data_IF_683443158354
#
_entry.id   IF_683443158354
#
_cell.length_a   1.000
_cell.length_b   1.000
_cell.length_c   1.000
_cell.angle_alpha   90.00
_cell.angle_beta   90.00
_cell.angle_gamma   90.00
#
_symmetry.space_group_name_H-M   'P 1'
#
loop_
_entity.id
_entity.type
_entity.pdbx_description
1 polymer ?
#
# COMPACT_ATOMS: atom_id res chain seq x y z
N UNK A 1 -35.28 -15.78 -32.87
CA UNK A 1 -35.91 -16.31 -33.81
C UNK A 1 -37.02 -17.10 -33.13
N UNK A 2 -38.36 -16.64 -32.64
CA UNK A 2 -39.24 -17.53 -32.27
C UNK A 2 -40.04 -17.54 -33.51
N UNK A 3 -40.04 -18.17 -34.54
CA UNK A 3 -40.87 -19.23 -35.88
C UNK A 3 -41.27 -20.30 -35.25
N UNK A 4 -42.96 -20.37 -35.71
CA UNK A 4 -43.84 -21.03 -35.69
C UNK A 4 -44.61 -21.01 -34.47
N UNK A 5 -45.93 -20.04 -35.07
CA UNK A 5 -47.29 -20.55 -35.06
C UNK A 5 -48.13 -21.59 -34.11
N UNK A 6 -49.13 -21.12 -33.70
CA UNK A 6 -50.06 -21.51 -33.31
C UNK A 6 -50.43 -22.25 -31.71
N UNK A 7 -50.69 -21.55 -30.68
CA UNK A 7 -51.74 -21.59 -30.30
C UNK A 7 -51.63 -20.28 -28.99
N UNK A 8 -52.05 -19.28 -29.29
CA UNK A 8 -51.95 -17.66 -29.11
C UNK A 8 -52.32 -17.23 -27.23
N UNK A 9 -52.00 -17.76 -26.79
CA UNK A 9 -52.05 -17.37 -25.89
C UNK A 9 -50.91 -17.67 -24.30
N UNK A 10 -50.28 -19.22 -24.47
CA UNK A 10 -49.18 -19.35 -24.08
C UNK A 10 -48.02 -18.57 -24.41
N UNK A 11 -47.21 -18.39 -25.40
CA UNK A 11 -45.94 -18.42 -25.81
C UNK A 11 -45.58 -16.78 -25.72
N UNK A 12 -46.12 -16.08 -25.72
CA UNK A 12 -45.67 -14.45 -25.32
C UNK A 12 -45.42 -14.05 -23.78
N UNK A 13 -46.53 -15.15 -23.08
CA UNK A 13 -46.38 -14.86 -21.65
C UNK A 13 -45.11 -15.47 -21.09
N UNK A 14 -44.47 -16.53 -21.95
CA UNK A 14 -43.25 -17.53 -21.08
C UNK A 14 -42.10 -16.76 -21.99
N UNK A 15 -42.16 -15.81 -23.23
CA UNK A 15 -41.28 -15.68 -23.46
C UNK A 15 -40.80 -13.72 -22.72
N UNK A 16 -42.23 -13.26 -22.22
CA UNK A 16 -41.88 -12.27 -21.67
C UNK A 16 -41.11 -12.68 -19.73
N UNK A 17 -41.61 -13.35 -19.60
CA UNK A 17 -41.29 -14.22 -18.21
C UNK A 17 -39.81 -14.69 -18.40
N UNK A 18 -39.39 -14.89 -19.25
CA UNK A 18 -37.45 -15.35 -19.56
C UNK A 18 -37.04 -14.10 -19.87
N UNK A 19 -37.66 -13.61 -20.31
CA UNK A 19 -36.75 -11.80 -20.80
C UNK A 19 -36.57 -11.07 -19.25
N UNK A 20 -37.77 -10.93 -18.60
CA UNK A 20 -37.79 -10.51 -17.47
C UNK A 20 -36.88 -10.98 -16.50
N UNK A 21 -36.80 -12.32 -16.25
CA UNK A 21 -35.62 -12.99 -15.28
C UNK A 21 -34.70 -12.65 -15.96
N UNK A 22 -34.04 -13.14 -16.96
CA UNK A 22 -32.79 -12.46 -17.35
C UNK A 22 -32.31 -11.35 -16.96
N UNK A 23 -33.11 -9.92 -17.31
CA UNK A 23 -33.00 -8.49 -16.72
C UNK A 23 -32.67 -8.56 -15.21
N UNK A 24 -33.60 -9.01 -14.68
CA UNK A 24 -33.58 -9.17 -13.41
C UNK A 24 -31.86 -10.02 -12.45
N UNK A 25 -31.64 -11.45 -13.23
CA UNK A 25 -30.31 -11.38 -13.10
C UNK A 25 -29.11 -10.67 -13.29
N UNK A 26 -29.20 -9.74 -14.67
CA UNK A 26 -28.18 -8.98 -15.20
C UNK A 26 -28.25 -7.82 -13.97
N UNK A 27 -29.27 -7.31 -13.38
CA UNK A 27 -29.29 -6.52 -12.39
C UNK A 27 -28.82 -6.55 -10.98
N UNK A 28 -29.04 -7.58 -10.64
CA UNK A 28 -28.22 -8.36 -9.54
C UNK A 28 -26.55 -8.83 -9.52
N UNK A 29 -26.23 -9.39 -10.61
CA UNK A 29 -25.02 -9.45 -11.12
C UNK A 29 -24.35 -8.03 -11.10
N UNK A 30 -24.77 -6.66 -11.93
CA UNK A 30 -23.84 -5.63 -11.83
C UNK A 30 -24.33 -5.34 -10.45
N UNK A 31 -25.13 -5.24 -9.63
CA UNK A 31 -25.17 -4.68 -8.73
C UNK A 31 -23.90 -5.63 -7.12
N UNK A 32 -23.65 -6.86 -7.34
CA UNK A 32 -22.63 -7.46 -7.09
C UNK A 32 -21.24 -6.86 -7.59
N UNK A 33 -20.70 -6.04 -8.47
CA UNK A 33 -19.98 -5.87 -9.01
C UNK A 33 -19.93 -4.89 -8.76
N UNK A 34 -20.71 -3.42 -8.65
CA UNK A 34 -20.74 -2.07 -8.19
C UNK A 34 -20.29 -2.51 -6.72
N UNK A 35 -21.16 -3.46 -5.93
CA UNK A 35 -20.18 -3.61 -4.52
C UNK A 35 -18.68 -3.69 -4.40
N UNK A 36 -18.24 -4.91 -5.42
CA UNK A 36 -16.97 -5.12 -5.39
C UNK A 36 -16.29 -4.07 -5.76
N UNK A 37 -16.46 -2.65 -6.38
CA UNK A 37 -15.83 -1.74 -6.90
C UNK A 37 -16.03 -1.15 -5.24
N UNK A 38 -17.03 -0.99 -4.96
CA UNK A 38 -16.93 -0.30 -3.43
C UNK A 38 -15.49 -1.05 -2.37
N UNK A 39 -15.50 -2.10 -2.49
CA UNK A 39 -14.86 -2.94 -1.23
C UNK A 39 -13.75 -2.43 -1.66
N UNK A 40 -13.22 -2.71 -3.23
CA UNK A 40 -12.05 -2.64 -3.77
C UNK A 40 -11.07 -1.06 -3.61
N UNK A 41 -12.12 -0.36 -3.73
CA UNK A 41 -11.92 1.28 -3.81
C UNK A 41 -11.66 1.33 -2.03
N UNK A 42 -12.36 0.89 -1.26
CA UNK A 42 -12.34 1.34 0.44
C UNK A 42 -10.81 0.97 1.02
N UNK A 43 -10.54 -0.67 0.35
CA UNK A 43 -9.35 -1.00 0.88
C UNK A 43 -8.22 -0.06 0.03
N UNK A 44 -7.96 0.02 -1.27
CA UNK A 44 -7.08 0.82 -1.73
C UNK A 44 -7.07 2.57 -0.85
N UNK A 45 -8.27 3.15 -0.33
CA UNK A 45 -8.12 4.24 0.06
C UNK A 45 -7.65 4.08 1.82
N UNK A 46 -7.86 3.23 1.85
CA UNK A 46 -7.55 2.53 3.26
C UNK A 46 -5.58 2.12 3.07
N UNK A 47 -4.92 2.23 2.12
CA UNK A 47 -3.67 2.30 1.94
C UNK A 47 -3.50 3.88 1.82
N UNK A 48 -3.82 4.14 1.01
CA UNK A 48 -3.41 5.70 0.21
C UNK A 48 -3.38 6.27 2.17
N UNK A 49 -4.59 6.64 2.70
CA UNK A 49 -4.82 7.52 4.02
C UNK A 49 -4.27 6.64 5.14
N UNK A 50 -3.79 5.66 4.98
CA UNK A 50 -2.39 5.10 6.04
C UNK A 50 -0.91 4.87 5.80
N UNK A 51 -0.87 3.71 5.53
CA UNK A 51 0.62 3.73 5.46
C UNK A 51 1.36 4.00 4.04
N UNK A 52 0.39 4.45 3.23
CA UNK A 52 1.34 5.09 2.05
C UNK A 52 1.23 6.95 2.03
N UNK A 53 0.12 7.55 3.23
CA UNK A 53 0.51 8.64 3.49
C UNK A 53 1.47 8.98 4.72
N UNK A 54 2.30 8.46 5.52
CA UNK A 54 2.94 7.59 6.67
C UNK A 54 4.51 8.03 5.60
N UNK A 55 4.38 7.22 5.25
CA UNK A 55 5.72 6.76 3.84
C UNK A 55 6.08 7.88 3.30
N UNK A 56 4.79 8.81 2.47
CA UNK A 56 4.83 10.26 1.55
C UNK A 56 5.56 11.60 2.75
N UNK A 57 5.89 11.03 3.58
CA UNK A 57 6.70 12.02 4.41
C UNK A 57 7.80 11.97 4.73
N UNK A 58 8.67 10.43 4.30
CA UNK A 58 9.90 10.59 4.20
C UNK A 58 10.25 11.11 3.11
N UNK A 59 11.37 11.25 3.75
CA UNK A 59 12.54 12.60 2.26
C UNK A 59 13.55 11.11 1.89
N UNK A 60 14.13 12.13 0.82
CA UNK A 60 14.90 11.15 -0.13
C UNK A 60 16.41 11.52 0.75
N UNK A 61 16.86 12.13 1.96
CA UNK A 61 18.15 12.41 2.77
C UNK A 61 17.45 10.88 3.56
N UNK A 62 16.53 10.73 4.23
CA UNK A 62 16.25 9.75 4.91
C UNK A 62 16.23 8.17 4.50
N UNK A 63 16.38 8.02 2.81
CA UNK A 63 16.49 6.95 3.10
C UNK A 63 17.78 6.22 1.77
N UNK A 64 18.38 4.91 1.75
CA UNK A 64 19.06 4.81 0.82
C UNK A 64 19.51 4.67 -0.67
N UNK A 65 18.16 4.40 -0.79
CA UNK A 65 17.84 4.58 -2.24
C UNK A 65 16.33 5.55 -2.91
N UNK A 66 17.00 7.09 -3.10
CA UNK A 66 15.63 8.14 -3.36
C UNK A 66 15.03 7.73 -4.46
N UNK A 67 15.12 6.62 -5.40
CA UNK A 67 14.32 6.03 -6.33
C UNK A 67 12.77 5.40 -5.84
N UNK A 68 12.94 5.08 -4.60
CA UNK A 68 11.73 4.66 -3.53
C UNK A 68 11.18 5.22 -3.37
N UNK A 69 11.44 6.41 -3.17
CA UNK A 69 10.59 7.44 -2.57
C UNK A 69 9.44 8.34 -3.95
N UNK A 70 10.79 8.50 -5.23
CA UNK A 70 9.93 8.45 -6.27
C UNK A 70 8.95 8.17 -6.73
N UNK A 71 9.11 6.68 -6.68
CA UNK A 71 8.22 5.69 -6.84
C UNK A 71 6.96 6.18 -6.50
N UNK A 72 6.96 6.12 -4.85
CA UNK A 72 6.08 6.54 -4.09
C UNK A 72 5.36 7.34 -4.56
N UNK A 73 5.67 8.48 -5.04
CA UNK A 73 5.06 9.55 -5.49
C UNK A 73 4.28 9.57 -6.96
N UNK A 74 5.05 8.77 -7.51
CA UNK A 74 4.45 8.50 -9.26
C UNK A 74 3.05 7.46 -8.73
N UNK A 75 3.44 6.55 -7.85
CA UNK A 75 2.08 5.28 -7.50
C UNK A 75 0.71 6.17 -6.83
N UNK A 76 0.96 7.00 -5.94
CA UNK A 76 0.13 7.79 -5.60
C UNK A 76 -0.23 9.40 -6.50
N UNK A 77 0.47 9.88 -7.87
CA UNK A 77 -0.84 10.52 -8.79
C UNK A 77 -1.39 9.63 -9.52
N UNK A 78 -1.86 8.31 -9.35
CA UNK A 78 -2.39 7.73 -10.79
C UNK A 78 -4.06 8.04 -10.32
N UNK A 79 -4.53 8.30 -11.04
CA UNK A 79 -6.21 8.17 -11.11
C UNK A 79 -6.95 7.28 -11.32
N UNK A 80 -7.95 6.96 -10.07
CA UNK A 80 -9.10 5.46 -10.47
C UNK A 80 -9.90 6.13 -12.14
N UNK A 81 -9.92 4.83 -12.51
CA UNK A 81 -11.19 5.27 -13.67
C UNK A 81 -13.00 5.75 -13.16
N UNK A 82 -13.42 6.15 -14.00
CA UNK A 82 -14.71 6.93 -13.16
C UNK A 82 -15.64 5.93 -13.22
N UNK A 83 -16.36 6.31 -12.18
CA UNK A 83 -17.59 5.23 -11.55
C UNK A 83 -18.76 5.22 -12.58
N UNK A 84 -19.56 4.29 -13.24
CA UNK A 84 -20.52 5.21 -13.98
C UNK A 84 -22.25 3.82 -13.48
N UNK A 85 -21.76 2.46 -12.86
CA UNK A 85 -22.48 2.27 -12.17
C UNK A 85 -23.92 1.24 -12.70
N UNK A 86 -24.81 0.89 -12.67
CA UNK A 86 -25.82 -0.30 -12.50
C UNK A 86 -27.48 0.51 -13.59
N UNK A 87 -27.06 1.74 -14.33
CA UNK A 87 -27.98 2.53 -15.16
C UNK A 87 -28.71 2.48 -16.37
N UNK A 88 -28.11 1.01 -16.73
CA UNK A 88 -28.39 0.70 -18.02
C UNK A 88 -30.11 -0.08 -17.87
N UNK A 89 -30.78 0.17 -18.57
CA UNK A 89 -32.05 -0.69 -18.64
C UNK A 89 -32.63 -2.12 -19.75
N UNK A 90 -31.24 -2.38 -20.16
CA UNK A 90 -31.55 -3.95 -21.24
C UNK A 90 -30.42 -4.94 -20.54
N UNK A 91 -30.78 -5.73 -20.75
CA UNK A 91 -29.49 -6.95 -20.49
C UNK A 91 -28.37 -6.83 -20.66
N UNK A 92 -28.14 -6.45 -21.96
CA UNK A 92 -26.85 -6.24 -23.01
C UNK A 92 -26.31 -4.88 -22.31
N UNK A 93 -26.89 -3.59 -22.57
CA UNK A 93 -25.79 -2.73 -21.51
C UNK A 93 -25.68 -2.86 -19.79
N UNK A 94 -26.45 -3.82 -19.13
CA UNK A 94 -26.07 -3.99 -17.80
C UNK A 94 -24.98 -5.06 -17.55
N UNK A 95 -24.86 -6.07 -18.41
CA UNK A 95 -23.98 -6.78 -18.72
C UNK A 95 -22.36 -6.07 -19.35
N UNK A 96 -22.38 -5.48 -19.87
CA UNK A 96 -21.48 -3.91 -19.91
C UNK A 96 -21.00 -3.55 -19.25
N UNK A 97 -21.91 -2.93 -17.95
CA UNK A 97 -21.84 -2.31 -16.80
C UNK A 97 -21.15 -2.97 -16.21
N UNK A 98 -21.76 -4.08 -15.74
CA UNK A 98 -21.11 -5.28 -15.13
C UNK A 98 -19.68 -5.61 -14.84
N UNK A 99 -18.97 -5.78 -16.73
CA UNK A 99 -17.81 -5.73 -17.42
C UNK A 99 -16.89 -4.61 -17.10
N UNK A 100 -17.86 -3.31 -17.31
CA UNK A 100 -16.93 -1.95 -16.88
C UNK A 100 -16.25 -2.21 -15.28
N UNK A 101 -17.56 -2.53 -14.51
CA UNK A 101 -17.21 -2.28 -12.84
C UNK A 101 -16.06 -3.71 -12.71
N UNK A 102 -16.06 -4.96 -13.11
CA UNK A 102 -15.42 -5.70 -12.87
C UNK A 102 -13.54 -4.78 -12.99
N UNK A 103 -13.76 -4.42 -14.13
CA UNK A 103 -12.39 -3.96 -14.65
C UNK A 103 -11.95 -2.59 -13.50
N UNK A 104 -12.87 -1.89 -12.64
CA UNK A 104 -12.70 -0.72 -12.39
C UNK A 104 -12.44 -1.91 -11.03
N UNK A 105 -13.21 -2.95 -10.27
CA UNK A 105 -12.57 -3.33 -8.95
C UNK A 105 -11.28 -3.81 -9.16
N UNK A 106 -10.89 -4.61 -10.11
CA UNK A 106 -9.58 -5.52 -10.42
C UNK A 106 -8.35 -3.83 -11.07
N UNK A 107 -8.32 -2.80 -11.55
CA UNK A 107 -7.58 -1.79 -10.96
C UNK A 107 -7.48 -1.62 -9.71
N UNK A 108 -8.18 -0.78 -9.27
CA UNK A 108 -8.47 -0.91 -7.70
C UNK A 108 -7.39 -1.70 -6.53
N UNK A 109 -7.48 -3.29 -6.76
CA UNK A 109 -6.85 -4.48 -6.28
C UNK A 109 -5.58 -4.12 -6.87
N UNK A 110 -5.13 -4.23 -8.00
CA UNK A 110 -3.90 -3.77 -8.84
C UNK A 110 -3.15 -2.81 -8.13
N UNK A 111 -3.37 -1.80 -7.95
CA UNK A 111 -2.98 -0.79 -7.82
C UNK A 111 -2.89 -0.38 -5.72
N UNK A 112 -3.60 -0.79 -5.26
CA UNK A 112 -3.40 -1.06 -3.88
C UNK A 112 -2.07 -1.90 -3.66
N UNK A 113 -2.36 -3.33 -4.29
CA UNK A 113 -0.95 -3.83 -4.10
C UNK A 113 0.35 -3.18 -4.86
N UNK A 114 0.41 -2.46 -5.56
CA UNK A 114 1.49 -1.52 -6.20
C UNK A 114 1.84 -0.60 -5.27
N UNK A 115 0.68 0.15 -5.03
CA UNK A 115 1.11 1.14 -3.41
C UNK A 115 1.87 0.72 -2.11
N UNK A 116 1.20 -0.35 -2.15
CA UNK A 116 2.03 -1.61 -0.80
C UNK A 116 3.43 -2.11 -1.20
N UNK A 117 3.48 -2.15 -2.57
CA UNK A 117 5.22 -2.78 -2.85
C UNK A 117 5.99 -1.62 -2.63
N UNK A 118 5.44 0.07 -2.93
CA UNK A 118 5.91 1.35 -3.43
C UNK A 118 6.34 1.10 -1.74
N UNK A 119 5.51 1.24 -0.44
CA UNK A 119 5.42 1.89 0.77
C UNK A 119 6.75 1.41 1.45
N UNK A 120 6.57 -0.78 0.97
CA UNK A 120 7.48 -1.61 1.67
C UNK A 120 8.67 -1.27 1.32
N UNK A 121 9.22 -0.48 -0.10
CA UNK A 121 10.06 -0.17 -0.52
C UNK A 121 10.84 1.21 -0.11
N UNK A 122 9.91 1.86 0.23
CA UNK A 122 10.68 3.06 0.93
C UNK A 122 10.67 2.55 2.51
N UNK A 123 9.90 2.14 3.29
CA UNK A 123 10.50 1.75 4.43
C UNK A 123 11.56 0.59 5.21
N UNK A 124 11.84 -0.49 3.77
CA UNK A 124 13.45 -0.76 3.54
C UNK A 124 14.51 0.14 3.41
N UNK A 125 14.16 0.56 2.24
CA UNK A 125 15.45 2.02 1.86
C UNK A 125 15.78 2.98 2.94
N UNK A 126 14.62 3.39 3.86
CA UNK A 126 14.71 3.71 5.59
C UNK A 126 15.63 3.49 6.61
N UNK A 127 15.37 1.83 6.44
CA UNK A 127 16.05 0.77 7.43
C UNK A 127 17.44 0.78 6.94
N UNK A 128 17.55 0.41 6.00
CA UNK A 128 18.86 0.84 5.07
C UNK A 128 19.89 1.81 5.33
N UNK A 129 19.45 2.78 5.06
CA UNK A 129 19.79 4.56 5.59
C UNK A 129 20.15 4.08 7.22
N UNK A 130 19.36 3.59 8.15
CA UNK A 130 19.27 3.48 9.58
C UNK A 130 20.74 2.74 9.62
N UNK A 131 20.73 1.86 9.02
CA UNK A 131 21.70 0.87 9.44
C UNK A 131 23.19 1.41 9.32
N UNK A 132 23.37 1.83 8.21
CA UNK A 132 24.75 2.61 7.12
C UNK A 132 25.42 3.70 8.11
N UNK A 133 24.14 4.33 8.53
CA UNK A 133 24.62 5.67 9.89
C UNK A 133 24.78 5.09 10.67
N UNK A 134 24.51 3.74 11.62
CA UNK A 134 24.50 3.38 12.94
C UNK A 134 26.26 2.25 12.98
N UNK A 135 26.14 1.71 11.54
CA UNK A 135 27.85 1.22 11.05
C UNK A 135 29.03 2.19 11.15
N UNK A 136 28.54 3.55 10.47
CA UNK A 136 29.91 4.58 10.59
C UNK A 136 29.96 4.87 12.24
N UNK A 137 28.68 5.37 12.76
CA UNK A 137 29.00 5.48 14.38
C UNK A 137 29.65 4.52 15.11
N UNK A 138 28.91 2.98 14.85
CA UNK A 138 29.85 2.19 15.35
C UNK A 138 31.71 2.22 14.85
N UNK A 139 31.81 2.60 13.87
CA UNK A 139 33.04 2.25 13.36
C UNK A 139 33.87 3.39 13.98
N UNK A 140 33.17 5.14 13.99
CA UNK A 140 33.61 5.89 14.50
C UNK A 140 33.84 6.57 16.48
N UNK A 141 33.19 5.25 16.86
CA UNK A 141 32.87 5.32 18.51
C UNK A 141 34.26 4.35 19.12
N UNK A 142 35.39 4.06 17.95
CA UNK A 142 36.12 3.09 18.88
C UNK A 142 37.10 3.29 19.35
N UNK A 143 37.38 2.78 20.50
CA UNK A 143 37.97 3.65 21.75
C UNK A 143 37.80 5.01 22.05
N UNK A 144 36.46 5.70 21.66
CA UNK A 144 36.10 6.68 22.27
C UNK A 144 34.49 6.48 23.40
N UNK A 145 34.83 5.81 23.29
CA UNK A 145 33.53 5.72 24.56
C UNK A 145 33.86 5.68 25.87
N UNK A 146 33.39 6.11 26.69
CA UNK A 146 33.35 5.48 28.59
C UNK A 146 32.91 4.65 28.76
N UNK A 147 31.52 3.58 28.23
CA UNK A 147 31.49 2.51 28.14
C UNK A 147 31.40 1.36 26.50
N UNK A 148 31.89 0.51 26.84
CA UNK A 148 31.82 -0.40 25.67
C UNK A 148 30.74 -1.25 25.72
N UNK A 149 29.90 -1.05 26.37
CA UNK A 149 28.90 -2.35 26.33
C UNK A 149 28.03 -1.38 24.99
N UNK A 150 27.82 -0.13 25.37
CA UNK A 150 27.21 0.26 24.95
C UNK A 150 27.35 0.52 22.87
N UNK A 151 28.82 -0.04 22.41
CA UNK A 151 29.16 -0.27 20.97
C UNK A 151 28.66 -1.46 21.00
N UNK A 152 28.75 -2.29 21.81
CA UNK A 152 27.83 -3.80 21.63
C UNK A 152 26.55 -3.73 21.66
N UNK A 153 25.94 -2.95 22.49
CA UNK A 153 24.26 -2.76 21.87
C UNK A 153 24.29 -2.53 20.71
N UNK A 154 25.17 -1.19 19.85
CA UNK A 154 24.36 -0.96 18.85
C UNK A 154 25.24 -2.06 17.97
N UNK A 155 25.64 -2.83 17.47
CA UNK A 155 26.31 -4.01 17.35
C UNK A 155 25.27 -5.00 16.98
N UNK A 156 24.60 -5.31 17.75
CA UNK A 156 23.15 -6.05 17.92
C UNK A 156 22.27 -5.76 17.37
N UNK A 157 22.12 -4.40 17.89
CA UNK A 157 21.03 -3.64 16.65
C UNK A 157 21.14 -3.40 15.36
N UNK A 158 22.28 -3.20 15.11
CA UNK A 158 22.40 -3.26 13.59
C UNK A 158 22.38 -4.92 13.22
N UNK A 159 22.94 -5.82 13.94
CA UNK A 159 22.45 -7.48 13.38
C UNK A 159 21.33 -7.80 13.04
N UNK A 160 20.49 -7.32 14.15
CA UNK A 160 19.05 -7.51 14.20
C UNK A 160 18.22 -7.00 12.87
N UNK A 161 18.65 -5.89 12.84
CA UNK A 161 18.06 -5.14 11.82
C UNK A 161 16.98 -3.99 12.39
N UNK A 162 16.73 -4.22 13.57
CA UNK A 162 15.76 -3.36 14.65
C UNK A 162 16.04 -2.04 14.70
N UNK A 163 15.18 -1.04 14.38
CA UNK A 163 15.35 0.52 13.80
C UNK A 163 15.34 1.23 15.07
N UNK A 164 14.15 0.47 15.99
CA UNK A 164 13.77 1.34 17.75
C UNK A 164 15.04 1.14 18.23
N UNK A 165 15.70 -0.33 18.06
CA UNK A 165 16.76 -1.00 19.15
C UNK A 165 18.30 -0.18 18.50
N UNK A 166 18.81 -0.06 17.14
CA UNK A 166 19.24 0.68 16.59
C UNK A 166 19.28 2.29 17.29
N UNK A 167 17.86 3.06 17.15
CA UNK A 167 17.73 4.74 17.76
C UNK A 167 18.39 4.38 19.22
N UNK A 168 17.86 3.79 20.02
CA UNK A 168 17.99 3.89 21.48
C UNK A 168 19.78 3.15 21.71
N UNK A 169 20.35 2.89 20.76
CA UNK A 169 21.90 2.20 20.92
C UNK A 169 22.72 3.29 20.68
N UNK A 170 22.05 4.23 19.26
CA UNK A 170 22.84 5.03 19.35
C UNK A 170 23.08 6.03 20.27
N UNK A 171 21.82 6.56 20.48
CA UNK A 171 21.89 7.54 21.29
C UNK A 171 22.93 6.80 22.76
N UNK A 172 22.62 5.84 23.10
CA UNK A 172 23.51 5.15 24.76
C UNK A 172 25.51 5.21 24.21
N UNK A 173 25.63 5.26 22.41
CA UNK A 173 27.06 5.36 22.36
C UNK A 173 27.10 7.03 22.61
N UNK A 174 26.68 7.93 21.91
CA UNK A 174 26.72 9.37 21.97
C UNK A 174 26.94 10.15 23.25
N UNK A 175 26.13 9.16 24.36
CA UNK A 175 25.82 9.91 25.49
C UNK A 175 27.53 9.30 26.65
N UNK A 176 28.19 8.19 25.73
CA UNK A 176 29.27 7.39 26.12
C UNK A 176 30.52 8.34 25.50
N UNK A 177 30.50 8.43 24.21
CA UNK A 177 31.45 8.96 23.65
C UNK A 177 31.49 10.59 24.39
N UNK A 178 30.30 11.48 24.57
CA UNK A 178 30.43 12.52 25.38
C UNK A 178 30.76 12.78 26.84
N UNK A 179 30.14 11.48 27.46
CA UNK A 179 31.13 11.50 28.76
C UNK A 179 32.82 10.80 28.94
N UNK A 180 33.04 10.28 28.09
CA UNK A 180 34.89 10.38 27.67
C UNK A 180 35.10 11.41 27.43
N UNK A 181 35.02 12.04 26.83
CA UNK A 181 35.63 13.42 26.13
C UNK A 181 35.41 14.81 27.32
N UNK A 182 34.16 14.10 27.93
CA UNK A 182 34.47 15.45 29.09
C UNK A 182 34.82 14.73 30.08
N UNK A 183 35.71 13.70 30.46
CA UNK A 183 36.37 12.84 31.72
C UNK A 183 37.79 13.08 31.22
N UNK A 184 38.62 12.76 29.82
CA UNK A 184 39.20 13.98 29.03
C UNK A 184 39.67 14.82 29.24
N UNK A 185 38.79 16.21 29.15
CA UNK A 185 39.03 17.29 29.24
C UNK A 185 38.97 17.80 30.46
N UNK A 186 38.38 17.16 31.67
CA UNK A 186 38.28 17.45 33.11
C UNK A 186 39.99 16.88 33.82
N UNK A 187 40.67 16.11 33.32
CA UNK A 187 42.47 15.14 33.31
C UNK A 187 43.31 16.11 33.22
N UNK A 188 42.79 17.17 32.19
CA UNK A 188 44.03 17.98 31.82
C UNK A 188 44.44 19.19 32.23
#
# INVERSE_FOLDING_TARGET
GCVLALLAVGGVAGCRMWSARELAEAKEACAVAADGVRGAANDYNAVVNGKAADASAVTVDQVKDARTVDALAKALKTTAPEYEGCLAGSKAGLDEATSKLDRQAAWYKTHAASLGKAVKAVESSRLDRTVEDAEKLLADSKGRVADEKTRSMLEQAIKDRDADAIGEAVNAVDGSVKAKEKADADAK
#
